data_IF_399865542259
#
_entry.id   IF_399865542259
#
_cell.length_a   1.000
_cell.length_b   1.000
_cell.length_c   1.000
_cell.angle_alpha   90.00
_cell.angle_beta   90.00
_cell.angle_gamma   90.00
#
_symmetry.space_group_name_H-M   'P 1'
#
loop_
_entity.id
_entity.type
_entity.pdbx_description
1 polymer ?
#
# COMPACT_ATOMS: atom_id res chain seq x y z
N UNK A 1 -41.31 7.77 -26.25
CA UNK A 1 -40.58 6.60 -25.61
C UNK A 1 -39.49 6.12 -25.59
N UNK A 2 -38.52 6.46 -24.95
CA UNK A 2 -37.01 6.06 -24.62
C UNK A 2 -37.52 4.37 -25.10
N UNK A 3 -36.14 3.77 -26.34
CA UNK A 3 -36.36 2.79 -26.21
C UNK A 3 -36.14 1.63 -24.67
N UNK A 4 -35.90 0.73 -25.00
CA UNK A 4 -35.75 -0.23 -23.96
C UNK A 4 -34.23 -0.15 -23.62
N UNK A 5 -33.61 -0.09 -22.07
CA UNK A 5 -32.41 0.29 -22.19
C UNK A 5 -31.65 -1.47 -22.19
N UNK A 6 -30.41 -1.30 -23.25
CA UNK A 6 -30.16 -2.56 -23.36
C UNK A 6 -28.39 -2.65 -22.19
N UNK A 7 -28.71 -3.73 -21.22
CA UNK A 7 -26.94 -3.76 -20.80
C UNK A 7 -26.55 -5.04 -21.86
N UNK A 8 -25.14 -4.55 -22.05
CA UNK A 8 -24.28 -5.17 -22.94
C UNK A 8 -22.64 -5.56 -22.45
N UNK A 9 -22.05 -6.75 -22.37
CA UNK A 9 -20.64 -6.57 -21.76
C UNK A 9 -19.55 -5.63 -22.94
N UNK A 10 -18.63 -5.34 -22.32
CA UNK A 10 -17.52 -4.87 -23.19
C UNK A 10 -17.49 -5.74 -24.42
N UNK A 11 -16.98 -6.97 -23.50
CA UNK A 11 -16.72 -7.72 -25.04
C UNK A 11 -17.66 -8.49 -25.84
N UNK A 12 -19.12 -8.05 -25.78
CA UNK A 12 -19.86 -8.54 -26.91
C UNK A 12 -20.48 -6.85 -27.56
N UNK A 13 -19.74 -5.94 -27.31
CA UNK A 13 -19.82 -5.06 -28.19
C UNK A 13 -19.12 -4.99 -29.43
N UNK A 14 -20.29 -4.72 -30.74
CA UNK A 14 -20.03 -4.79 -32.62
C UNK A 14 -20.84 -3.36 -32.86
N UNK A 15 -21.03 -3.80 -34.00
CA UNK A 15 -21.50 -2.55 -35.16
C UNK A 15 -22.80 -2.98 -34.95
N UNK A 16 -23.45 -3.93 -35.08
CA UNK A 16 -25.06 -4.94 -35.39
C UNK A 16 -25.27 -4.14 -33.87
N UNK A 17 -24.93 -4.39 -33.03
CA UNK A 17 -25.72 -3.91 -31.40
C UNK A 17 -26.14 -2.38 -31.29
N UNK A 18 -25.65 -1.69 -32.33
CA UNK A 18 -25.05 -0.21 -31.54
C UNK A 18 -25.47 0.41 -33.04
N UNK A 19 -26.31 -0.39 -34.36
CA UNK A 19 -26.65 0.08 -35.25
C UNK A 19 -28.48 1.04 -34.67
N UNK A 20 -29.28 0.55 -33.71
CA UNK A 20 -30.19 1.25 -33.52
C UNK A 20 -30.32 2.02 -32.26
N UNK A 21 -29.35 2.22 -31.65
CA UNK A 21 -28.86 2.73 -30.40
C UNK A 21 -29.09 4.58 -30.71
N UNK A 22 -29.00 5.17 -29.99
CA UNK A 22 -29.18 6.81 -30.11
C UNK A 22 -28.05 7.33 -29.12
N UNK A 23 -27.40 6.56 -28.14
CA UNK A 23 -26.51 6.82 -27.37
C UNK A 23 -25.95 5.65 -26.66
N UNK A 24 -24.68 5.64 -25.98
CA UNK A 24 -24.00 4.86 -25.02
C UNK A 24 -23.60 5.08 -23.97
N UNK A 25 -23.78 4.48 -22.27
CA UNK A 25 -23.52 4.78 -21.58
C UNK A 25 -22.50 3.46 -20.75
N UNK A 26 -21.16 3.75 -20.68
CA UNK A 26 -20.49 3.04 -20.48
C UNK A 26 -19.83 3.09 -19.04
N UNK A 27 -20.44 2.01 -18.32
CA UNK A 27 -20.30 2.23 -16.75
C UNK A 27 -19.47 1.18 -16.68
N UNK A 28 -18.34 1.39 -15.83
CA UNK A 28 -17.37 0.57 -14.73
C UNK A 28 -17.67 1.01 -13.26
N UNK A 29 -17.90 -0.01 -12.32
CA UNK A 29 -17.68 0.29 -11.24
C UNK A 29 -16.67 0.76 -10.20
N UNK A 30 -15.37 0.08 -10.54
CA UNK A 30 -13.60 0.38 -10.57
C UNK A 30 -13.17 0.55 -11.63
N UNK A 31 -12.41 1.86 -12.03
CA UNK A 31 -11.32 2.30 -12.78
C UNK A 31 -10.34 2.45 -12.67
N UNK A 32 -8.61 1.34 -12.76
CA UNK A 32 -7.28 1.96 -12.48
C UNK A 32 -6.86 3.08 -13.45
N UNK A 33 -5.86 2.94 -14.25
CA UNK A 33 -5.33 3.95 -15.53
C UNK A 33 -6.10 3.82 -17.23
N UNK A 34 -7.57 3.38 -16.67
CA UNK A 34 -8.64 2.96 -17.93
C UNK A 34 -8.47 2.48 -18.69
N UNK A 35 -7.16 1.59 -18.80
CA UNK A 35 -6.73 0.34 -20.02
C UNK A 35 -8.17 0.13 -20.58
N UNK A 36 -9.42 -0.71 -19.76
CA UNK A 36 -10.30 -1.43 -20.48
C UNK A 36 -11.61 0.08 -21.44
N UNK A 37 -11.49 1.14 -20.37
CA UNK A 37 -12.31 2.22 -20.92
C UNK A 37 -11.74 2.57 -22.20
N UNK A 38 -10.24 2.94 -22.64
CA UNK A 38 -9.54 3.65 -23.52
C UNK A 38 -10.07 2.15 -25.02
N UNK A 39 -10.20 1.22 -24.26
CA UNK A 39 -10.69 -0.03 -25.14
C UNK A 39 -11.97 -0.06 -25.90
N UNK A 40 -12.46 0.32 -24.97
CA UNK A 40 -13.82 0.61 -25.36
C UNK A 40 -14.17 1.81 -26.15
N UNK A 41 -13.57 2.94 -25.68
CA UNK A 41 -13.76 4.39 -26.60
C UNK A 41 -12.85 4.01 -27.71
N UNK A 42 -12.37 3.23 -28.06
CA UNK A 42 -11.77 2.72 -29.82
C UNK A 42 -12.49 1.89 -30.04
N UNK A 43 -13.14 0.97 -30.05
CA UNK A 43 -14.17 0.14 -30.21
C UNK A 43 -15.37 0.79 -30.60
N UNK A 44 -15.80 1.72 -29.61
CA UNK A 44 -16.84 2.83 -30.10
C UNK A 44 -16.49 3.83 -30.94
N UNK A 45 -15.31 3.71 -31.23
CA UNK A 45 -14.87 4.85 -32.41
C UNK A 45 -14.86 4.27 -33.86
N UNK A 46 -14.80 2.83 -33.67
CA UNK A 46 -14.36 2.21 -34.85
C UNK A 46 -16.14 1.88 -35.48
N UNK A 47 -17.27 1.25 -34.37
CA UNK A 47 -18.44 0.80 -34.73
C UNK A 47 -19.08 1.98 -35.00
N UNK A 48 -19.23 3.22 -34.27
CA UNK A 48 -20.06 3.94 -34.18
C UNK A 48 -19.44 5.43 -33.60
N UNK A 49 -18.75 6.11 -35.03
CA UNK A 49 -18.04 7.16 -34.75
C UNK A 49 -18.84 8.33 -34.27
N UNK A 50 -20.24 8.87 -34.75
CA UNK A 50 -21.17 9.31 -34.16
C UNK A 50 -21.89 9.74 -33.40
N UNK A 51 -22.30 8.58 -32.90
CA UNK A 51 -22.91 7.98 -31.37
C UNK A 51 -22.52 8.71 -30.35
N UNK A 52 -23.89 9.55 -29.38
CA UNK A 52 -23.20 10.33 -28.06
C UNK A 52 -22.56 8.88 -27.53
N UNK A 53 -21.79 9.58 -26.39
CA UNK A 53 -21.68 8.56 -24.96
C UNK A 53 -21.24 9.24 -23.52
N UNK A 54 -20.97 8.40 -23.05
CA UNK A 54 -20.98 9.43 -21.55
C UNK A 54 -20.20 7.98 -20.87
N UNK A 55 -19.11 8.08 -19.99
CA UNK A 55 -18.23 7.12 -19.32
C UNK A 55 -18.91 7.81 -17.97
N UNK A 56 -19.38 6.54 -16.82
CA UNK A 56 -19.79 6.61 -15.73
C UNK A 56 -19.11 5.62 -15.01
N UNK A 57 -17.99 6.06 -14.12
CA UNK A 57 -16.98 5.17 -13.12
C UNK A 57 -17.60 5.39 -11.78
N UNK A 58 -17.57 4.58 -11.19
CA UNK A 58 -18.06 4.56 -9.47
C UNK A 58 -17.03 4.93 -8.85
N UNK A 59 -15.29 3.89 -8.85
CA UNK A 59 -14.58 4.57 -8.50
C UNK A 59 -13.20 3.86 -9.42
N UNK A 60 -12.66 5.56 -9.24
CA UNK A 60 -11.57 5.97 -10.42
C UNK A 60 -9.74 5.30 -8.93
N UNK A 61 -9.14 4.41 -9.15
CA UNK A 61 -8.15 3.81 -8.64
C UNK A 61 -6.97 4.56 -9.70
N UNK A 62 -6.47 5.65 -9.87
CA UNK A 62 -5.52 5.78 -10.92
C UNK A 62 -3.85 5.86 -10.03
N UNK A 63 -3.04 5.70 -10.62
CA UNK A 63 -1.86 6.04 -10.14
C UNK A 63 -1.25 7.20 -9.62
N UNK A 64 -1.90 8.53 -10.23
CA UNK A 64 -1.55 9.46 -10.10
C UNK A 64 -2.88 10.60 -10.42
N UNK A 65 -3.37 11.99 -9.71
CA UNK A 65 -4.15 12.87 -9.98
C UNK A 65 -4.39 13.02 -11.58
N UNK A 66 -2.63 13.41 -11.95
CA UNK A 66 -2.81 13.46 -13.39
C UNK A 66 -2.84 12.68 -14.59
N UNK A 67 -2.34 11.59 -13.89
CA UNK A 67 -3.01 9.74 -14.90
C UNK A 67 -4.65 10.04 -15.06
N UNK A 68 -5.17 10.41 -14.12
CA UNK A 68 -6.56 9.99 -14.18
C UNK A 68 -7.35 11.35 -15.13
N UNK A 69 -6.84 12.62 -14.63
CA UNK A 69 -7.34 14.06 -15.67
C UNK A 69 -6.39 13.34 -17.54
N UNK A 70 -5.68 12.65 -17.28
CA UNK A 70 -5.28 12.61 -19.25
C UNK A 70 -6.26 11.45 -19.70
N UNK A 71 -6.77 10.50 -18.69
CA UNK A 71 -7.88 9.61 -18.84
C UNK A 71 -8.95 9.95 -19.02
N UNK A 72 -9.53 11.02 -18.05
CA UNK A 72 -10.57 12.23 -18.59
C UNK A 72 -10.74 12.67 -19.71
N UNK A 73 -9.34 13.31 -20.04
CA UNK A 73 -9.38 14.40 -21.40
C UNK A 73 -9.51 12.97 -22.85
N UNK A 74 -8.36 11.91 -22.67
CA UNK A 74 -8.63 11.00 -23.69
C UNK A 74 -10.12 10.60 -24.13
N UNK A 75 -10.90 10.34 -22.85
CA UNK A 75 -12.30 9.81 -23.23
C UNK A 75 -13.19 10.76 -23.69
N UNK A 76 -12.92 11.86 -22.76
CA UNK A 76 -14.30 13.10 -23.27
C UNK A 76 -13.80 13.37 -25.24
N UNK A 77 -12.74 13.75 -25.44
CA UNK A 77 -11.99 13.87 -27.03
C UNK A 77 -12.87 13.28 -27.86
N UNK A 78 -13.75 13.84 -28.89
CA UNK A 78 -14.54 13.01 -29.82
C UNK A 78 -13.06 13.43 -31.73
N UNK A 79 -13.40 12.55 -32.35
CA UNK A 79 -13.14 13.42 -33.71
C UNK A 79 -13.63 14.64 -34.21
N UNK A 80 -14.31 14.95 -33.95
CA UNK A 80 -15.23 16.12 -34.24
C UNK A 80 -15.37 17.17 -33.09
N UNK A 81 -13.96 18.52 -33.66
CA UNK A 81 -14.19 19.57 -32.45
C UNK A 81 -15.02 19.80 -31.31
N UNK A 82 -16.40 20.10 -31.84
CA UNK A 82 -17.94 20.39 -31.25
C UNK A 82 -17.93 19.41 -30.80
N UNK A 83 -17.89 18.47 -30.83
CA UNK A 83 -18.50 17.23 -30.13
C UNK A 83 -17.78 16.43 -28.95
N UNK A 84 -18.11 17.16 -27.37
CA UNK A 84 -17.42 16.57 -26.67
C UNK A 84 -18.30 15.07 -25.83
N UNK A 85 -17.71 14.00 -25.48
CA UNK A 85 -18.04 13.02 -24.76
C UNK A 85 -18.11 13.19 -23.04
N UNK A 86 -19.32 12.83 -22.41
CA UNK A 86 -19.59 12.95 -21.16
C UNK A 86 -18.78 12.18 -20.10
N UNK A 87 -18.30 12.49 -19.43
CA UNK A 87 -17.34 12.11 -17.84
C UNK A 87 -17.72 12.21 -16.39
N UNK A 88 -17.70 11.20 -16.02
CA UNK A 88 -18.70 11.52 -14.39
C UNK A 88 -17.62 10.38 -13.83
N UNK A 89 -17.54 10.68 -12.61
CA UNK A 89 -16.87 9.54 -11.61
C UNK A 89 -17.71 10.31 -10.43
N UNK A 90 -17.78 9.70 -9.91
CA UNK A 90 -18.19 9.12 -8.85
C UNK A 90 -17.05 10.02 -6.94
N UNK A 91 -16.42 8.99 -7.25
CA UNK A 91 -14.82 8.86 -6.35
C UNK A 91 -13.77 8.56 -6.84
N UNK A 92 -12.97 9.56 -7.30
CA UNK A 92 -11.67 9.56 -7.44
C UNK A 92 -10.58 9.53 -6.59
N UNK A 93 -9.58 8.56 -6.24
CA UNK A 93 -9.00 7.95 -5.55
C UNK A 93 -7.85 7.61 -5.82
N UNK A 94 -6.55 8.60 -6.66
CA UNK A 94 -5.08 7.94 -7.12
C UNK A 94 -4.60 7.59 -6.06
N UNK A 95 -3.88 6.20 -5.73
CA UNK A 95 -3.65 5.85 -5.02
C UNK A 95 -1.81 4.93 -4.75
N UNK A 96 -1.11 5.17 -6.37
CA UNK A 96 0.00 5.59 -6.80
C UNK A 96 0.15 4.32 -7.32
N UNK A 97 1.35 4.35 -8.08
CA UNK A 97 2.03 3.10 -8.72
C UNK A 97 2.59 2.12 -8.03
N UNK A 98 1.98 0.37 -8.19
CA UNK A 98 2.45 -1.01 -7.89
C UNK A 98 3.66 -0.62 -8.59
N UNK A 99 4.91 -0.51 -7.42
CA UNK A 99 6.20 -1.50 -8.23
C UNK A 99 5.83 -2.72 -9.21
N UNK A 100 7.07 -3.26 -9.96
CA UNK A 100 6.80 -4.66 -10.56
C UNK A 100 6.10 -5.33 -10.02
N UNK A 101 6.39 -5.47 -8.71
CA UNK A 101 5.71 -6.67 -7.67
C UNK A 101 5.08 -5.96 -6.84
N UNK A 102 4.09 -6.42 -5.97
CA UNK A 102 3.26 -5.66 -4.96
C UNK A 102 4.10 -5.97 -3.65
N UNK A 103 4.13 -5.22 -2.79
CA UNK A 103 4.47 -5.18 -1.46
C UNK A 103 4.27 -6.74 -0.98
N UNK A 104 2.95 -7.04 -0.79
CA UNK A 104 2.26 -8.90 -0.70
C UNK A 104 3.29 -9.18 -1.08
N UNK A 105 3.38 -9.20 -2.53
CA UNK A 105 4.35 -10.40 -3.23
C UNK A 105 5.49 -10.68 -2.67
N UNK A 106 6.24 -9.50 -2.44
CA UNK A 106 7.95 -9.23 -2.04
C UNK A 106 7.96 -10.39 -0.32
N UNK A 107 6.34 -9.39 0.33
CA UNK A 107 6.89 -10.05 1.54
C UNK A 107 6.99 -11.27 1.40
N UNK A 108 5.68 -12.33 0.74
CA UNK A 108 6.06 -14.01 0.44
C UNK A 108 6.93 -14.39 0.12
N UNK A 109 7.56 -13.43 -1.09
CA UNK A 109 8.62 -14.04 -1.58
C UNK A 109 9.89 -14.38 -0.61
N UNK A 110 9.83 -13.26 0.50
CA UNK A 110 10.29 -13.09 1.33
C UNK A 110 10.23 -14.04 2.86
N UNK A 111 9.08 -14.61 2.53
CA UNK A 111 8.73 -15.85 3.73
C UNK A 111 9.58 -17.29 3.07
N UNK A 112 9.26 -17.05 2.05
CA UNK A 112 9.97 -18.16 1.31
C UNK A 112 11.59 -18.45 1.25
N UNK A 113 12.45 -17.39 1.65
CA UNK A 113 13.79 -17.32 1.60
C UNK A 113 14.64 -17.25 3.20
N UNK A 114 13.12 -17.06 3.74
CA UNK A 114 13.59 -17.33 5.77
C UNK A 114 13.55 -18.22 5.65
N UNK A 115 12.89 -19.22 5.20
CA UNK A 115 13.13 -21.04 5.60
C UNK A 115 14.39 -21.50 5.23
N UNK A 116 15.27 -21.01 3.87
CA UNK A 116 16.22 -21.49 3.89
C UNK A 116 17.71 -20.93 3.90
N UNK A 117 16.90 -19.80 4.56
CA UNK A 117 18.34 -18.66 5.71
C UNK A 117 18.98 -19.41 6.39
N UNK A 118 20.87 -19.07 5.94
CA UNK A 118 21.86 -19.86 6.77
C UNK A 118 21.70 -18.68 7.96
N UNK A 119 21.56 -19.68 8.95
CA UNK A 119 21.56 -18.70 10.35
C UNK A 119 22.67 -19.15 11.02
N UNK A 120 23.67 -18.57 11.92
CA UNK A 120 24.87 -18.52 12.61
C UNK A 120 24.28 -17.95 14.06
N UNK A 121 23.97 -19.24 14.87
CA UNK A 121 23.37 -18.80 16.75
C UNK A 121 24.39 -19.75 17.77
N UNK A 122 24.37 -19.17 18.82
CA UNK A 122 24.77 -20.29 19.70
C UNK A 122 24.01 -21.25 20.03
N UNK A 123 24.67 -22.20 20.51
CA UNK A 123 24.15 -23.28 20.65
C UNK A 123 23.11 -23.85 21.40
N UNK A 124 22.88 -22.75 22.57
CA UNK A 124 22.40 -22.57 23.72
C UNK A 124 20.93 -21.86 22.61
N UNK A 125 20.63 -21.32 22.10
CA UNK A 125 19.91 -19.79 21.40
C UNK A 125 19.18 -20.90 20.01
N UNK A 126 20.05 -21.97 19.19
CA UNK A 126 19.62 -22.01 18.11
C UNK A 126 18.38 -22.82 17.84
N UNK A 127 17.61 -23.73 19.09
CA UNK A 127 16.42 -24.28 18.92
C UNK A 127 15.18 -23.00 18.97
N UNK A 128 15.77 -21.97 19.64
CA UNK A 128 14.76 -20.73 20.00
C UNK A 128 14.59 -19.74 18.79
N UNK A 129 15.68 -20.15 17.84
CA UNK A 129 16.12 -18.84 16.45
C UNK A 129 15.31 -19.68 15.89
N UNK A 130 15.52 -21.00 14.84
CA UNK A 130 14.63 -21.87 14.26
C UNK A 130 13.58 -21.68 14.27
N UNK A 131 12.75 -22.20 15.88
CA UNK A 131 11.11 -22.23 15.45
C UNK A 131 11.16 -20.37 15.49
N UNK A 132 11.66 -19.62 15.61
CA UNK A 132 11.00 -18.63 15.45
C UNK A 132 11.10 -17.93 14.11
N UNK A 133 12.35 -18.46 13.37
CA UNK A 133 12.15 -18.07 11.61
C UNK A 133 11.10 -18.56 11.37
N UNK A 134 10.93 -20.03 11.57
CA UNK A 134 9.48 -20.86 11.04
C UNK A 134 8.62 -20.29 11.09
N UNK A 135 7.69 -19.37 12.33
CA UNK A 135 7.15 -18.46 12.82
C UNK A 135 6.86 -17.52 11.76
N UNK A 136 8.00 -16.51 11.69
CA UNK A 136 8.29 -15.60 11.04
C UNK A 136 7.66 -16.04 9.60
N UNK A 137 8.05 -17.13 8.87
CA UNK A 137 7.94 -17.31 7.63
C UNK A 137 6.18 -17.75 7.55
N UNK A 138 5.85 -18.48 8.84
CA UNK A 138 4.33 -18.59 8.17
C UNK A 138 3.51 -17.53 8.65
N UNK A 139 3.89 -16.61 9.25
CA UNK A 139 3.28 -15.06 9.50
C UNK A 139 3.15 -14.74 7.69
N UNK A 140 4.60 -14.45 7.38
CA UNK A 140 4.38 -13.65 6.07
C UNK A 140 3.13 -14.64 5.09
N UNK A 141 3.56 -16.03 4.94
CA UNK A 141 3.06 -16.76 4.01
C UNK A 141 1.27 -16.29 4.20
N UNK A 142 0.84 -16.13 5.64
CA UNK A 142 -0.64 -15.99 5.92
C UNK A 142 -0.92 -14.83 5.70
N UNK A 143 0.05 -13.39 5.73
CA UNK A 143 -0.41 -12.45 5.57
C UNK A 143 -0.32 -11.64 3.92
N UNK A 144 -0.09 -12.64 2.77
CA UNK A 144 0.08 -12.56 1.54
C UNK A 144 -1.34 -11.69 0.72
N UNK A 145 -2.55 -11.77 1.79
CA UNK A 145 -3.26 -10.68 1.02
C UNK A 145 -4.05 -10.04 2.58
N UNK A 146 -3.23 -9.19 3.59
CA UNK A 146 -3.47 -9.13 4.84
C UNK A 146 -2.47 -8.17 5.49
N UNK A 147 -2.23 -8.04 6.80
CA UNK A 147 -1.42 -7.43 7.34
C UNK A 147 -0.79 -8.55 8.46
N UNK A 148 0.58 -8.57 8.62
CA UNK A 148 1.25 -9.10 10.08
C UNK A 148 0.08 -8.88 11.21
N UNK A 149 -0.36 -9.83 12.26
CA UNK A 149 -0.92 -10.21 13.29
C UNK A 149 0.27 -9.28 14.27
N UNK A 150 -0.20 -8.94 15.33
CA UNK A 150 0.38 -8.47 16.57
C UNK A 150 1.13 -9.66 17.37
N UNK A 151 2.43 -9.14 18.34
CA UNK A 151 3.00 -10.16 18.57
C UNK A 151 2.13 -11.49 19.49
N UNK A 152 0.77 -10.22 19.71
CA UNK A 152 -0.05 -11.59 20.64
C UNK A 152 -1.12 -12.41 20.08
N UNK A 153 -0.76 -12.61 18.54
CA UNK A 153 -1.47 -13.05 17.53
C UNK A 153 -3.31 -12.51 16.94
N UNK A 154 -3.42 -11.32 17.85
CA UNK A 154 -4.29 -10.54 17.09
C UNK A 154 -4.12 -9.70 15.79
N UNK A 155 -5.53 -9.70 15.56
CA UNK A 155 -5.55 -8.58 14.18
C UNK A 155 -5.01 -7.30 14.34
N UNK A 156 -4.52 -6.42 13.61
CA UNK A 156 -4.70 -5.05 13.79
C UNK A 156 -6.02 -4.26 13.27
N UNK A 157 -6.32 -3.45 14.29
CA UNK A 157 -7.76 -2.75 14.62
C UNK A 157 -7.37 -1.60 14.13
N UNK A 158 -8.36 -0.95 14.06
CA UNK A 158 -8.45 0.68 14.07
C UNK A 158 -8.97 0.67 15.12
N UNK A 159 -8.60 1.92 16.25
CA UNK A 159 -8.66 2.47 17.31
C UNK A 159 -10.28 3.38 17.28
N UNK A 160 -10.87 4.17 17.87
CA UNK A 160 -11.97 4.89 17.94
C UNK A 160 -11.70 6.29 17.91
N UNK A 161 -12.49 7.25 17.10
CA UNK A 161 -12.20 8.71 16.93
C UNK A 161 -10.85 9.09 15.74
N UNK A 162 -10.62 7.97 14.97
CA UNK A 162 -9.56 8.02 13.49
C UNK A 162 -9.61 9.43 12.88
N UNK A 163 -8.74 10.44 12.71
CA UNK A 163 -8.57 10.99 11.56
C UNK A 163 -9.26 11.36 10.36
N UNK A 164 -8.76 10.18 9.61
CA UNK A 164 -9.47 9.95 8.76
C UNK A 164 -10.91 9.56 8.40
N UNK A 165 -11.41 9.30 8.70
CA UNK A 165 -12.78 8.62 9.45
C UNK A 165 -13.72 9.09 9.65
N UNK A 166 -15.20 9.57 9.48
CA UNK A 166 -16.06 10.40 10.20
C UNK A 166 -16.18 9.32 11.59
N UNK A 167 -16.17 10.08 13.07
CA UNK A 167 -16.31 10.20 14.16
C UNK A 167 -17.97 8.79 14.06
N UNK A 168 -18.81 9.08 12.81
CA UNK A 168 -20.03 8.52 13.27
C UNK A 168 -19.46 6.98 12.63
N UNK A 169 -18.43 6.55 11.81
CA UNK A 169 -17.80 5.31 11.45
C UNK A 169 -17.17 4.81 12.52
N UNK A 170 -18.36 3.19 12.42
CA UNK A 170 -17.50 2.28 13.44
C UNK A 170 -16.37 1.66 13.24
N UNK A 171 -15.20 1.21 13.98
CA UNK A 171 -13.97 0.86 13.29
C UNK A 171 -14.29 -0.44 12.89
N UNK A 172 -15.54 -1.12 13.14
CA UNK A 172 -15.43 -2.87 12.28
C UNK A 172 -16.50 -2.97 11.18
N UNK A 173 -16.27 -1.55 10.96
CA UNK A 173 -17.84 -1.26 9.50
C UNK A 173 -16.28 -0.96 8.80
N UNK A 174 -15.34 -0.52 9.26
CA UNK A 174 -14.06 -0.14 8.16
C UNK A 174 -13.07 -1.40 7.41
N UNK A 175 -13.37 -1.90 5.81
CA UNK A 175 -12.41 -3.43 5.90
C UNK A 175 -11.21 -2.49 5.81
N UNK A 176 -10.08 -3.49 6.27
CA UNK A 176 -8.75 -3.48 6.20
C UNK A 176 -8.16 -3.06 5.11
N UNK A 177 -8.78 -3.33 3.82
CA UNK A 177 -8.91 -2.76 2.38
C UNK A 177 -9.22 -1.60 2.37
N UNK A 178 -9.79 -1.20 3.14
CA UNK A 178 -10.44 0.55 2.75
C UNK A 178 -9.74 1.49 3.45
N UNK A 179 -9.24 1.10 4.74
CA UNK A 179 -7.94 1.68 6.03
C UNK A 179 -6.77 1.47 4.77
N UNK A 180 -6.33 1.00 4.07
CA UNK A 180 -4.74 0.79 3.19
C UNK A 180 -5.59 1.63 2.16
N UNK A 181 -6.39 1.45 1.57
CA UNK A 181 -6.92 2.68 -0.10
C UNK A 181 -6.54 3.81 0.65
N UNK A 182 -7.58 4.37 1.33
CA UNK A 182 -7.25 5.67 1.93
C UNK A 182 -5.78 5.71 2.34
N UNK A 183 -4.83 5.55 2.77
CA UNK A 183 -3.51 5.53 3.22
C UNK A 183 -2.66 5.67 2.05
N UNK A 184 -2.80 4.98 1.11
CA UNK A 184 -2.34 5.17 -0.23
C UNK A 184 -2.83 6.41 -0.75
N UNK A 185 -4.00 6.66 -0.64
CA UNK A 185 -4.45 7.88 -1.26
C UNK A 185 -3.99 9.05 -0.90
N UNK A 186 -4.06 9.00 0.83
CA UNK A 186 -2.96 10.14 1.44
C UNK A 186 -1.82 10.83 0.98
N UNK A 187 -0.89 9.36 0.67
CA UNK A 187 0.44 8.86 0.56
C UNK A 187 0.56 9.58 -1.04
N UNK A 188 -0.57 9.49 -1.91
CA UNK A 188 -0.53 9.84 -3.25
C UNK A 188 -0.79 11.03 -3.49
N UNK A 189 -1.53 11.32 -2.93
CA UNK A 189 -1.99 13.45 -2.59
C UNK A 189 -0.65 13.83 -2.02
N UNK A 190 -0.07 13.23 -0.77
CA UNK A 190 1.66 14.16 -0.22
C UNK A 190 2.41 14.07 -1.65
N UNK A 191 2.42 12.61 -2.35
CA UNK A 191 3.26 12.78 -3.80
C UNK A 191 2.83 14.03 -4.54
N UNK A 192 1.93 14.23 -4.87
CA UNK A 192 1.20 15.23 -5.85
C UNK A 192 1.39 16.70 -5.56
N UNK A 193 1.33 16.95 -4.34
CA UNK A 193 0.90 18.33 -4.34
C UNK A 193 2.13 19.51 -4.44
N UNK A 194 1.57 20.38 -5.00
CA UNK A 194 2.26 21.67 -5.36
C UNK A 194 2.74 21.81 -4.24
N UNK A 195 2.68 22.27 -3.08
CA UNK A 195 3.35 22.69 -2.59
C UNK A 195 5.51 21.84 -1.77
N UNK A 196 6.08 22.19 -2.20
CA UNK A 196 7.50 21.74 -2.07
C UNK A 196 7.67 21.22 -0.88
N UNK A 197 7.53 22.19 0.11
CA UNK A 197 7.43 21.69 1.59
C UNK A 197 6.60 20.88 2.21
N UNK A 198 5.75 20.71 1.47
CA UNK A 198 5.19 19.26 2.02
C UNK A 198 4.98 18.12 0.97
N UNK A 199 5.67 18.03 -0.40
CA UNK A 199 5.51 17.15 -0.96
C UNK A 199 6.75 15.92 -0.46
N UNK A 200 5.98 15.16 -0.82
CA UNK A 200 6.71 13.69 -0.63
C UNK A 200 7.08 13.52 -2.23
N UNK A 201 7.92 13.78 -2.60
CA UNK A 201 8.36 13.33 -4.19
C UNK A 201 9.83 13.92 -3.66
N UNK A 202 11.52 12.97 -3.96
CA UNK A 202 12.25 13.31 -3.88
C UNK A 202 12.45 13.98 -5.57
N UNK A 203 13.60 15.00 -5.46
CA UNK A 203 14.53 15.62 -6.58
C UNK A 203 15.55 14.79 -6.77
N UNK A 204 15.77 15.67 -8.23
CA UNK A 204 17.43 15.24 -8.52
C UNK A 204 18.73 15.74 -7.60
N UNK A 205 18.05 16.50 -6.45
CA UNK A 205 18.82 17.10 -5.50
C UNK A 205 18.68 16.88 -4.16
N UNK A 206 17.37 16.19 -3.83
CA UNK A 206 17.04 16.16 -2.25
C UNK A 206 16.01 14.70 -2.32
N UNK A 207 17.01 14.02 -1.54
CA UNK A 207 16.09 13.10 -1.07
C UNK A 207 14.87 13.25 -0.10
N UNK A 208 13.71 12.82 -0.05
CA UNK A 208 12.48 13.05 1.12
C UNK A 208 12.20 12.05 1.57
N UNK A 209 11.99 11.78 2.71
CA UNK A 209 11.40 10.67 3.72
C UNK A 209 10.34 11.27 4.49
N UNK A 210 9.56 10.06 4.51
CA UNK A 210 8.26 10.33 5.41
C UNK A 210 8.88 10.52 7.04
N UNK A 211 8.49 11.68 7.67
CA UNK A 211 9.43 12.06 8.75
C UNK A 211 8.63 10.97 9.67
N UNK A 212 9.60 10.62 10.70
CA UNK A 212 9.37 9.58 11.93
C UNK A 212 8.11 9.59 12.99
N UNK A 213 8.28 10.72 12.79
CA UNK A 213 7.36 11.35 13.87
C UNK A 213 6.00 11.14 13.39
N UNK A 214 5.26 11.05 12.07
CA UNK A 214 3.96 10.56 11.62
C UNK A 214 3.83 8.88 12.21
N UNK A 215 5.07 8.31 12.63
CA UNK A 215 4.24 6.84 13.05
C UNK A 215 3.97 7.27 14.93
N UNK A 216 4.62 8.00 15.32
CA UNK A 216 3.94 8.36 16.38
C UNK A 216 3.10 8.89 16.96
N UNK A 217 2.33 9.98 15.76
CA UNK A 217 1.37 10.78 15.44
C UNK A 217 0.23 9.87 15.24
N UNK A 218 0.18 9.12 14.24
CA UNK A 218 -0.67 7.86 13.64
C UNK A 218 -0.27 6.50 14.23
N UNK A 219 -0.78 6.54 15.83
CA UNK A 219 -0.51 6.06 16.68
C UNK A 219 -1.17 4.14 16.54
N UNK A 220 -2.28 4.46 15.88
CA UNK A 220 -2.86 3.25 15.37
C UNK A 220 -1.91 1.91 14.66
N UNK A 221 -2.03 0.88 15.01
CA UNK A 221 -1.21 -0.06 14.56
C UNK A 221 -1.63 -0.73 13.06
N UNK A 222 -2.99 -0.61 12.79
CA UNK A 222 -3.15 -1.04 11.61
C UNK A 222 -2.72 0.30 10.61
N UNK A 223 -2.86 1.59 10.65
CA UNK A 223 -2.32 2.49 9.91
C UNK A 223 -1.03 2.75 9.82
N UNK A 224 -0.24 2.56 11.05
CA UNK A 224 1.21 2.55 10.41
C UNK A 224 1.77 1.00 9.74
N UNK A 225 1.36 0.42 9.68
CA UNK A 225 1.24 -0.77 8.96
C UNK A 225 1.03 -0.29 7.38
N UNK A 226 -0.07 0.11 7.09
CA UNK A 226 -0.85 0.59 6.16
C UNK A 226 0.02 1.63 5.44
N UNK A 227 0.70 2.78 6.16
CA UNK A 227 2.02 3.50 5.65
C UNK A 227 3.18 2.99 5.54
N UNK A 228 3.61 1.54 6.01
CA UNK A 228 4.88 1.18 5.80
C UNK A 228 4.43 0.49 4.48
N UNK A 229 3.44 0.23 4.07
CA UNK A 229 2.57 -0.78 2.85
C UNK A 229 2.71 0.24 1.57
N UNK A 230 2.49 1.68 2.12
CA UNK A 230 1.98 1.89 1.00
C UNK A 230 2.83 3.05 0.64
N UNK A 231 4.10 3.58 1.64
CA UNK A 231 4.93 4.44 1.06
C UNK A 231 6.07 3.27 -0.01
N UNK A 232 7.17 4.37 -0.66
CA UNK A 232 7.98 3.79 -1.56
C UNK A 232 9.48 3.55 -0.71
N UNK A 233 9.90 2.61 -1.37
CA UNK A 233 11.17 2.25 -0.31
C UNK A 233 11.92 3.25 -0.23
N UNK A 234 12.10 4.59 -1.09
CA UNK A 234 12.67 5.53 -1.03
C UNK A 234 12.50 6.97 0.16
N UNK A 235 11.52 6.48 0.42
CA UNK A 235 10.69 7.31 1.41
C UNK A 235 10.86 6.90 3.05
N UNK A 236 11.14 5.63 3.03
CA UNK A 236 11.34 4.95 4.52
C UNK A 236 13.05 4.73 4.11
N UNK A 237 13.76 5.49 3.51
CA UNK A 237 15.43 5.32 3.60
C UNK A 237 16.16 6.23 4.59
N UNK A 238 16.16 6.71 5.43
CA UNK A 238 16.62 6.98 6.29
C UNK A 238 18.38 7.12 6.44
N UNK A 239 19.20 6.17 5.50
CA UNK A 239 20.38 5.92 5.87
C UNK A 239 21.29 6.90 5.78
N UNK A 240 20.49 8.07 5.12
CA UNK A 240 21.64 9.56 4.53
C UNK A 240 21.15 10.70 5.20
N UNK A 241 20.33 10.67 6.28
CA UNK A 241 20.34 11.19 7.37
C UNK A 241 20.69 10.88 9.09
N UNK A 242 21.71 11.22 9.57
CA UNK A 242 22.03 10.16 10.80
C UNK A 242 21.24 10.41 12.01
N UNK A 243 20.34 11.99 11.60
CA UNK A 243 19.32 12.51 12.76
C UNK A 243 18.62 12.13 12.75
N UNK A 244 17.72 12.16 11.34
CA UNK A 244 16.39 11.24 10.89
C UNK A 244 16.07 9.50 11.57
N UNK A 245 17.52 9.10 11.35
CA UNK A 245 17.74 7.71 11.45
C UNK A 245 17.80 7.36 13.27
N UNK A 246 18.46 8.22 13.58
CA UNK A 246 18.05 8.37 15.06
C UNK A 246 17.06 8.51 15.48
N UNK A 247 16.17 9.64 15.26
CA UNK A 247 14.63 9.73 15.56
C UNK A 247 13.97 8.02 15.36
N UNK A 248 13.84 7.88 14.01
CA UNK A 248 13.43 6.21 13.50
C UNK A 248 13.85 5.47 14.51
N UNK A 249 15.01 5.28 15.20
CA UNK A 249 15.71 3.97 15.89
C UNK A 249 15.28 4.32 16.97
N UNK A 250 15.13 5.86 17.69
CA UNK A 250 14.44 5.45 18.99
C UNK A 250 13.08 5.01 18.62
N UNK A 251 12.12 5.54 18.13
CA UNK A 251 10.79 4.90 17.66
C UNK A 251 10.82 3.31 18.01
N UNK A 252 11.70 2.77 17.14
CA UNK A 252 11.79 1.27 16.74
C UNK A 252 11.98 0.51 17.93
N UNK A 253 13.33 1.38 18.80
CA UNK A 253 13.57 0.65 19.92
C UNK A 253 12.19 0.66 21.21
N UNK A 254 11.73 1.82 21.07
CA UNK A 254 10.41 1.88 21.61
C UNK A 254 9.30 0.59 21.66
N UNK A 255 9.35 0.75 20.31
CA UNK A 255 8.34 -0.22 19.55
C UNK A 255 8.36 -1.69 19.57
N UNK A 256 9.48 -1.95 19.58
CA UNK A 256 9.86 -3.19 19.79
C UNK A 256 9.88 -4.05 21.31
N UNK A 257 10.43 -2.65 22.24
CA UNK A 257 10.48 -2.80 23.35
C UNK A 257 8.90 -3.26 24.01
N UNK A 258 7.88 -2.81 23.42
CA UNK A 258 6.44 -2.79 23.76
C UNK A 258 5.63 -3.19 22.91
N UNK A 259 5.96 -4.14 22.32
CA UNK A 259 5.46 -5.38 21.32
C UNK A 259 4.62 -6.17 21.38
N UNK A 260 4.61 -6.62 22.82
CA UNK A 260 3.33 -7.23 23.90
C UNK A 260 1.58 -6.26 24.16
N UNK A 261 2.06 -4.95 23.90
CA UNK A 261 1.23 -4.14 24.32
C UNK A 261 0.34 -3.32 23.13
N UNK A 262 -0.36 -2.67 23.34
CA UNK A 262 -1.09 -2.12 22.00
C UNK A 262 -0.28 -0.93 21.25
N UNK A 263 0.28 -0.44 21.75
CA UNK A 263 1.44 0.53 21.45
C UNK A 263 2.51 -0.35 20.64
N UNK A 264 3.03 -1.28 20.57
CA UNK A 264 4.06 -2.39 19.80
C UNK A 264 3.23 -3.29 19.08
N UNK A 265 1.67 -2.95 18.95
CA UNK A 265 1.04 -4.50 18.03
C UNK A 265 1.63 -4.47 16.41
N UNK A 266 1.94 -3.08 15.57
CA UNK A 266 2.66 -2.72 14.59
C UNK A 266 4.07 -3.36 14.61
N UNK A 267 4.73 -3.79 15.61
CA UNK A 267 6.34 -4.46 15.60
C UNK A 267 6.59 -5.54 14.45
N UNK A 268 6.04 -6.10 14.00
CA UNK A 268 6.09 -7.03 12.97
C UNK A 268 5.85 -6.51 11.33
N UNK A 269 5.48 -5.53 11.13
CA UNK A 269 5.35 -4.62 10.13
C UNK A 269 6.79 -4.50 10.14
N UNK A 270 7.05 -3.74 10.75
CA UNK A 270 8.29 -2.89 10.90
C UNK A 270 9.46 -3.57 10.83
N UNK A 271 9.44 -4.50 11.48
CA UNK A 271 10.40 -5.43 11.45
C UNK A 271 10.87 -6.13 9.98
N UNK A 272 9.67 -6.73 9.38
CA UNK A 272 9.98 -6.66 8.30
C UNK A 272 9.77 -5.57 7.20
N UNK A 273 9.90 -4.88 7.32
CA UNK A 273 10.06 -3.28 6.87
C UNK A 273 11.76 -3.60 6.62
N UNK A 274 12.24 -3.58 7.77
CA UNK A 274 13.75 -3.68 7.89
C UNK A 274 14.38 -4.38 7.51
N UNK A 275 13.79 -6.10 7.32
CA UNK A 275 14.09 -6.99 6.61
C UNK A 275 14.10 -7.08 4.83
N UNK A 276 13.61 -6.56 4.62
CA UNK A 276 12.92 -6.40 2.92
C UNK A 276 13.80 -5.22 2.80
N UNK A 277 14.63 -4.76 3.15
CA UNK A 277 15.16 -3.36 2.68
C UNK A 277 14.56 -2.51 2.60
N UNK A 278 13.01 -2.40 2.63
CA UNK A 278 12.59 -1.23 2.16
C UNK A 278 12.73 -0.18 3.15
N UNK A 279 13.01 -0.42 4.85
CA UNK A 279 13.28 1.08 5.20
C UNK A 279 15.06 0.70 5.65
N UNK A 280 15.19 1.15 5.98
CA UNK A 280 16.89 1.54 6.22
C UNK A 280 17.38 2.69 7.07
N UNK A 281 18.26 2.35 7.92
CA UNK A 281 18.63 3.03 8.89
C UNK A 281 20.09 3.26 8.91
N UNK A 282 20.86 4.38 9.35
CA UNK A 282 22.45 3.97 9.19
C UNK A 282 22.56 3.10 9.81
N UNK A 283 24.00 2.60 9.57
CA UNK A 283 24.42 0.91 9.90
C UNK A 283 24.00 0.70 11.33
N UNK A 284 24.52 1.75 12.33
CA UNK A 284 24.85 1.35 13.73
C UNK A 284 23.59 1.87 14.86
N UNK A 285 22.72 2.87 14.10
CA UNK A 285 21.42 2.66 14.70
C UNK A 285 20.56 1.60 14.33
N UNK A 286 20.82 0.71 13.00
CA UNK A 286 20.37 -0.20 13.05
C UNK A 286 20.44 -1.29 13.71
N UNK A 287 21.99 -1.39 13.96
CA UNK A 287 22.80 -2.53 14.88
C UNK A 287 22.04 -2.47 16.66
N UNK A 288 22.29 -1.17 16.62
CA UNK A 288 21.83 -0.79 18.38
C UNK A 288 20.56 -1.25 18.14
N UNK A 289 19.25 -1.01 17.58
CA UNK A 289 18.12 -1.12 17.71
C UNK A 289 17.76 -2.63 17.43
N UNK A 290 18.46 -3.57 16.61
CA UNK A 290 17.89 -4.67 16.18
C UNK A 290 19.08 -5.92 17.60
N UNK A 291 20.02 -5.26 18.10
CA UNK A 291 20.96 -6.28 18.95
C UNK A 291 20.30 -6.22 20.11
N UNK A 292 19.86 -5.02 20.24
CA UNK A 292 19.00 -4.70 22.08
C UNK A 292 17.29 -5.33 21.86
N UNK A 293 16.95 -5.52 20.99
CA UNK A 293 15.29 -6.07 20.65
C UNK A 293 15.81 -7.14 20.32
N UNK A 294 16.54 -8.40 20.48
CA UNK A 294 17.24 -9.84 19.86
C UNK A 294 17.14 -10.21 21.13
N UNK A 295 18.14 -9.77 21.89
CA UNK A 295 18.97 -10.13 23.11
C UNK A 295 17.63 -9.98 24.34
N UNK A 296 16.82 -8.98 23.88
CA UNK A 296 14.91 -9.01 25.03
C UNK A 296 14.75 -10.25 24.89
N UNK A 297 14.75 -10.73 23.23
CA UNK A 297 13.43 -11.64 22.82
C UNK A 297 14.33 -12.77 23.39
N UNK A 298 15.85 -13.12 22.80
CA UNK A 298 16.01 -14.28 23.47
C UNK A 298 15.53 -14.63 25.02
N UNK A 299 15.76 -13.26 25.84
CA UNK A 299 15.86 -13.32 27.40
C UNK A 299 14.52 -13.93 27.47
N UNK A 300 13.40 -13.68 26.81
CA UNK A 300 12.12 -14.17 27.40
C UNK A 300 12.00 -15.97 27.14
N UNK A 301 12.84 -16.72 26.47
CA UNK A 301 12.52 -17.90 26.03
C UNK A 301 11.90 -18.38 25.36
N UNK A 302 11.03 -17.83 24.65
CA UNK A 302 9.87 -17.71 23.74
C UNK A 302 10.09 -17.57 22.29
N UNK A 303 10.07 -18.19 21.48
CA UNK A 303 9.55 -18.27 20.29
C UNK A 303 8.60 -17.24 19.15
N UNK A 304 8.83 -16.43 18.90
CA UNK A 304 8.43 -15.60 18.30
C UNK A 304 8.32 -15.01 16.52
N UNK A 305 7.79 -14.78 15.75
CA UNK A 305 7.67 -14.28 14.19
C UNK A 305 8.64 -12.84 14.37
N UNK A 306 8.36 -12.27 15.41
CA UNK A 306 9.00 -11.28 16.08
C UNK A 306 10.57 -10.64 15.85
N UNK A 307 11.02 -12.12 16.74
CA UNK A 307 12.38 -12.30 17.19
C UNK A 307 12.82 -13.50 15.94
N UNK A 308 12.37 -14.06 14.97
CA UNK A 308 12.83 -14.28 13.48
C UNK A 308 13.18 -13.32 12.43
N UNK A 309 12.10 -12.34 12.50
CA UNK A 309 12.58 -11.27 11.34
C UNK A 309 13.71 -10.37 12.05
N UNK A 310 13.31 -10.06 13.53
CA UNK A 310 14.62 -9.29 13.89
C UNK A 310 16.12 -10.02 13.77
N UNK A 311 16.39 -11.75 13.92
CA UNK A 311 17.52 -11.87 14.05
C UNK A 311 18.24 -11.90 12.37
N UNK A 312 17.45 -12.00 11.39
CA UNK A 312 18.01 -12.23 10.20
C UNK A 312 18.01 -10.67 9.67
N UNK A 313 17.50 -9.52 10.04
CA UNK A 313 17.98 -8.40 9.41
C UNK A 313 19.60 -8.17 8.82
N UNK A 314 20.15 -8.12 7.95
CA UNK A 314 21.28 -7.95 7.32
C UNK A 314 22.18 -9.66 7.18
N UNK A 315 21.31 -10.61 7.42
CA UNK A 315 22.04 -11.79 7.27
C UNK A 315 21.34 -12.62 5.46
N UNK A 316 19.99 -11.61 5.36
CA UNK A 316 19.70 -12.52 4.10
C UNK A 316 20.63 -12.01 3.13
N UNK A 317 20.95 -12.46 1.46
CA UNK A 317 21.17 -12.07 0.34
C UNK A 317 20.49 -11.36 -0.36
#
# INVERSE_FOLDING_TARGET
MAGPLALIAANALNAAVLAKSKGVAVVQAVAGDGGKLREVSRDLREYAPKLPRHFLIGLGVSRSAEAWERLRQFLERSAKPNLIYGFSTWISLPIGAEPDASVWKRYSELGAKLQTAPFDAKPSERALIEASIKLASDALDKSYQSFLSATTGKPLELTEGFVFFPKSLKPESASTVTVFLTIASVMQQARDTDDQSLKLKATGYESVVLDPENFHRFNDSILQACFLRAALPSELDYSSSPELSGLMAEFLAKLFSRHGHPYGEAAPEFAVALLSGRMRLVQNDLDTVTNSAVERLIHSEQPSALLGFLFLIGKLP
#
